data_IF_645315134980
#
_entry.id   IF_645315134980
#
_cell.length_a   1.000
_cell.length_b   1.000
_cell.length_c   1.000
_cell.angle_alpha   90.00
_cell.angle_beta   90.00
_cell.angle_gamma   90.00
#
_symmetry.space_group_name_H-M   'P 1'
#
loop_
_entity.id
_entity.type
_entity.pdbx_description
1 polymer ?
#
# COMPACT_ATOMS: atom_id res chain seq x y z
N UNK A 1 -30.06 1.04 -14.47
CA UNK A 1 -30.08 1.51 -13.03
C UNK A 1 -29.08 1.60 -12.77
N UNK A 2 -29.03 3.09 -12.05
CA UNK A 2 -27.81 3.72 -11.16
C UNK A 2 -28.11 3.75 -9.96
N UNK A 3 -27.08 2.88 -9.00
CA UNK A 3 -27.23 2.76 -7.62
C UNK A 3 -26.25 3.68 -6.93
N UNK A 4 -26.87 4.52 -5.44
CA UNK A 4 -25.52 5.34 -5.15
C UNK A 4 -24.91 4.64 -3.96
N UNK A 5 -23.39 4.69 -4.23
CA UNK A 5 -22.40 3.81 -3.53
C UNK A 5 -21.77 4.61 -2.29
N UNK A 6 -22.79 5.16 -1.11
CA UNK A 6 -22.11 5.72 -0.27
C UNK A 6 -21.04 4.63 0.77
N UNK A 7 -19.72 4.76 0.63
CA UNK A 7 -18.68 4.06 1.34
C UNK A 7 -17.42 4.11 1.95
N UNK A 8 -16.76 4.29 2.27
CA UNK A 8 -15.14 4.46 2.13
C UNK A 8 -13.98 3.08 1.98
N UNK A 9 -13.34 3.19 1.06
CA UNK A 9 -12.66 2.04 0.54
C UNK A 9 -11.22 2.03 1.69
N UNK A 10 -11.22 0.72 1.95
CA UNK A 10 -10.16 0.18 2.34
C UNK A 10 -9.45 -0.30 1.25
N UNK A 11 -7.92 -0.70 0.72
CA UNK A 11 -7.26 -1.60 -0.01
C UNK A 11 -6.15 -1.75 0.26
N UNK A 12 -5.28 -3.18 0.48
CA UNK A 12 -4.52 -3.97 0.51
C UNK A 12 -4.04 -3.85 -0.87
N UNK A 13 -2.34 -3.65 -1.72
CA UNK A 13 -1.92 -4.25 -2.21
C UNK A 13 0.02 -4.49 -2.14
N UNK A 14 0.55 -5.42 -2.83
CA UNK A 14 1.84 -5.25 -2.49
C UNK A 14 2.92 -5.24 -3.53
N UNK A 15 3.99 -4.79 -3.38
CA UNK A 15 5.21 -4.21 -4.36
C UNK A 15 5.66 -5.35 -5.70
N UNK A 16 5.40 -4.57 -6.34
CA UNK A 16 5.61 -5.31 -8.51
C UNK A 16 6.90 -6.40 -7.90
N UNK A 17 7.80 -5.98 -7.45
CA UNK A 17 9.12 -6.76 -7.06
C UNK A 17 8.93 -7.96 -5.42
N UNK A 18 7.70 -7.87 -5.13
CA UNK A 18 7.49 -8.44 -3.82
C UNK A 18 7.97 -7.47 -3.00
N UNK A 19 9.18 -6.96 -2.66
CA UNK A 19 9.83 -5.91 -1.63
C UNK A 19 9.72 -4.46 -2.14
N UNK A 20 9.17 -3.79 -1.33
CA UNK A 20 9.14 -2.31 -1.30
C UNK A 20 10.70 -2.00 -1.23
N UNK A 21 10.91 -1.27 -2.32
CA UNK A 21 12.12 -0.31 -3.01
C UNK A 21 11.88 1.03 -2.47
N UNK A 22 12.97 0.97 -1.58
CA UNK A 22 12.83 2.54 -0.78
C UNK A 22 13.22 3.67 -2.01
N UNK A 23 14.54 3.10 -2.93
CA UNK A 23 15.11 4.17 -4.04
C UNK A 23 13.69 4.51 -4.82
N UNK A 24 12.54 3.91 -4.94
CA UNK A 24 11.46 4.25 -6.15
C UNK A 24 10.13 5.21 -5.28
N UNK A 25 9.65 5.78 -6.22
CA UNK A 25 8.14 6.16 -5.81
C UNK A 25 7.55 5.27 -5.44
N UNK A 26 6.32 5.09 -4.94
CA UNK A 26 5.14 5.03 -4.27
C UNK A 26 4.13 4.07 -5.59
N UNK A 27 4.34 4.67 -6.75
CA UNK A 27 3.55 4.96 -7.86
C UNK A 27 4.19 3.59 -8.91
N UNK A 28 6.14 3.73 -8.30
CA UNK A 28 6.55 3.01 -9.28
C UNK A 28 6.72 1.13 -8.56
N UNK A 29 6.59 1.63 -7.40
CA UNK A 29 6.44 0.20 -5.92
C UNK A 29 5.25 -0.39 -6.47
N UNK A 30 3.83 0.23 -6.60
CA UNK A 30 2.85 -0.53 -6.71
C UNK A 30 1.88 -0.03 -7.63
N UNK A 31 2.61 -0.08 -9.39
CA UNK A 31 2.02 -0.16 -10.67
C UNK A 31 0.74 0.10 -10.83
N UNK A 32 -0.13 1.43 -9.70
CA UNK A 32 -0.74 1.82 -10.14
C UNK A 32 -1.14 2.85 -10.73
N UNK A 33 -2.41 3.09 -11.48
CA UNK A 33 -2.81 4.26 -12.87
C UNK A 33 -3.02 5.25 -11.67
N UNK A 34 -2.17 6.63 -12.41
CA UNK A 34 -2.44 7.98 -11.52
C UNK A 34 -3.65 8.32 -10.88
N UNK A 35 -5.14 8.15 -12.00
CA UNK A 35 -6.46 8.20 -11.61
C UNK A 35 -6.85 7.31 -10.48
N UNK A 36 -6.36 6.66 -10.53
CA UNK A 36 -6.57 5.66 -8.97
C UNK A 36 -6.32 6.23 -7.71
N UNK A 37 -4.37 6.16 -7.99
CA UNK A 37 -3.89 7.16 -6.80
C UNK A 37 -4.51 8.23 -6.47
N UNK A 38 -5.14 8.89 -7.36
CA UNK A 38 -5.47 10.52 -6.58
C UNK A 38 -6.96 10.25 -6.53
N UNK A 39 -7.44 9.12 -6.26
CA UNK A 39 -8.88 8.86 -5.22
C UNK A 39 -8.84 8.52 -3.93
N UNK A 40 -7.39 8.01 -3.22
CA UNK A 40 -7.06 7.65 -2.50
C UNK A 40 -6.23 8.74 -1.47
N UNK A 41 -6.95 8.99 -0.01
CA UNK A 41 -6.53 10.35 0.23
C UNK A 41 -5.23 9.92 1.00
N UNK A 42 -4.89 9.03 1.69
CA UNK A 42 -4.22 8.40 2.75
C UNK A 42 -3.54 7.24 1.52
N UNK A 43 -2.19 6.62 1.72
CA UNK A 43 -1.21 5.69 1.83
C UNK A 43 -0.32 5.23 2.85
N UNK A 44 -0.82 3.93 3.47
CA UNK A 44 0.13 3.32 4.36
C UNK A 44 0.71 2.62 3.63
N UNK A 45 2.14 2.70 3.48
CA UNK A 45 3.26 1.87 3.44
C UNK A 45 3.83 1.32 4.45
N UNK A 46 3.25 -0.23 4.68
CA UNK A 46 3.96 -0.90 5.61
C UNK A 46 5.16 -1.65 4.97
N UNK A 47 6.18 -1.86 5.83
CA UNK A 47 7.29 -2.33 4.99
C UNK A 47 8.43 -3.29 6.33
N UNK A 48 8.52 -4.74 6.12
CA UNK A 48 9.02 -5.33 6.53
C UNK A 48 10.66 -5.26 6.77
N UNK A 49 11.22 -4.82 7.77
CA UNK A 49 12.44 -4.76 8.36
C UNK A 49 13.22 -5.97 9.13
N UNK A 50 13.65 -6.97 8.68
CA UNK A 50 14.39 -7.97 9.97
C UNK A 50 15.23 -6.86 10.73
N UNK A 51 14.59 -6.95 11.92
CA UNK A 51 14.51 -6.76 13.27
C UNK A 51 14.32 -7.87 14.48
N UNK A 52 15.81 -8.37 14.86
CA UNK A 52 15.74 -9.24 16.07
C UNK A 52 14.58 -8.97 17.16
N UNK A 53 14.82 -7.08 17.73
CA UNK A 53 13.95 -7.21 18.81
C UNK A 53 12.15 -7.29 18.92
N UNK A 54 12.51 -6.28 16.96
CA UNK A 54 10.75 -6.58 16.87
C UNK A 54 10.03 -7.81 16.38
N UNK A 55 10.65 -8.47 15.85
CA UNK A 55 10.66 -10.03 16.11
C UNK A 55 10.28 -10.70 16.86
N UNK A 56 11.18 -10.27 18.06
CA UNK A 56 11.08 -11.35 19.35
C UNK A 56 9.66 -10.92 20.10
N UNK A 57 9.59 -9.33 19.95
CA UNK A 57 8.40 -8.91 20.79
C UNK A 57 6.77 -9.23 19.59
N UNK A 58 6.51 -9.92 18.90
CA UNK A 58 5.54 -10.18 18.09
C UNK A 58 5.31 -11.80 18.34
N UNK A 59 6.16 -12.55 18.79
CA UNK A 59 6.31 -13.95 18.86
C UNK A 59 5.46 -14.17 20.19
#
# INVERSE_FOLDING_TARGET
>A
ATLNARTSILAAANPVAGRYDKSRSLRHNVNMSAPIMSRFDLFFIVIDECNDVTDYNIA
#
